data_IF_344033334695
#
_entry.id   IF_344033334695
#
_cell.length_a   1.000
_cell.length_b   1.000
_cell.length_c   1.000
_cell.angle_alpha   90.00
_cell.angle_beta   90.00
_cell.angle_gamma   90.00
#
_symmetry.space_group_name_H-M   'P 1'
#
loop_
_entity.id
_entity.type
_entity.pdbx_description
1 polymer ?
#
# COMPACT_ATOMS: atom_id res chain seq x y z
N UNK A 1 6.90 -3.56 10.86
CA UNK A 1 7.32 -3.22 9.34
C UNK A 1 7.02 -4.05 8.69
N UNK A 2 7.98 -5.11 8.93
CA UNK A 2 8.07 -6.26 8.01
C UNK A 2 6.67 -7.35 7.61
N UNK A 3 5.93 -7.47 9.24
CA UNK A 3 4.98 -7.90 9.43
C UNK A 3 3.66 -7.68 8.66
N UNK A 4 3.56 -5.79 8.82
CA UNK A 4 2.59 -4.89 7.65
C UNK A 4 2.58 -5.08 6.90
N UNK A 5 4.22 -4.99 5.92
CA UNK A 5 4.57 -5.39 4.62
C UNK A 5 3.76 -7.07 4.19
N UNK A 6 4.31 -7.78 5.17
CA UNK A 6 3.59 -9.20 4.57
C UNK A 6 2.10 -9.23 4.72
N UNK A 7 1.22 -8.67 5.54
CA UNK A 7 0.34 -8.62 5.50
C UNK A 7 -0.37 -7.69 4.32
N UNK A 8 0.14 -7.01 3.34
CA UNK A 8 -0.03 -6.68 2.42
C UNK A 8 0.68 -6.87 0.79
N UNK A 9 1.76 -7.79 0.81
CA UNK A 9 1.69 -8.89 -0.10
C UNK A 9 1.26 -10.09 0.22
N UNK A 10 0.14 -10.39 -0.03
CA UNK A 10 -0.34 -11.58 -0.32
C UNK A 10 0.99 -12.81 -1.16
N UNK A 11 1.35 -12.32 -2.27
CA UNK A 11 1.94 -13.38 -3.11
C UNK A 11 3.34 -13.85 -2.56
N UNK A 12 4.24 -12.83 -1.69
CA UNK A 12 5.25 -12.92 -1.22
C UNK A 12 6.66 -12.30 -1.51
N UNK A 13 6.36 -11.93 -3.43
CA UNK A 13 6.97 -11.16 -4.22
C UNK A 13 8.28 -10.04 -4.02
N UNK A 14 7.95 -9.64 -2.52
CA UNK A 14 8.32 -8.37 -2.32
C UNK A 14 7.89 -6.94 -2.91
N UNK A 15 6.66 -7.10 -2.81
CA UNK A 15 6.32 -5.99 -4.19
C UNK A 15 4.40 -5.65 -3.57
N UNK A 16 4.19 -4.58 -2.87
CA UNK A 16 2.35 -4.46 -3.32
C UNK A 16 2.09 -3.86 -4.14
N UNK A 17 1.00 -4.67 -4.68
CA UNK A 17 0.76 -4.21 -6.02
C UNK A 17 -0.58 -3.79 -5.85
N UNK A 18 -1.12 -2.89 -6.06
CA UNK A 18 -2.64 -1.87 -6.50
C UNK A 18 -3.33 -2.74 -5.96
N UNK A 19 -3.64 -4.25 -6.61
CA UNK A 19 -4.86 -5.15 -6.35
C UNK A 19 -4.87 -5.74 -4.63
N UNK A 20 -3.43 -6.39 -4.23
CA UNK A 20 -3.17 -6.89 -3.00
C UNK A 20 -3.40 -5.74 -2.11
N UNK A 21 -3.00 -4.03 -2.57
CA UNK A 21 -3.04 -2.90 -1.59
C UNK A 21 -4.74 -2.88 -1.95
N UNK A 22 -5.15 -2.80 -2.00
CA UNK A 22 -7.43 -2.36 -2.51
C UNK A 22 -7.31 -3.89 -1.51
N UNK A 23 -7.19 -5.01 -1.85
CA UNK A 23 -8.03 -6.25 -1.15
C UNK A 23 -7.27 -6.43 0.82
N UNK A 24 -6.50 -5.50 0.93
CA UNK A 24 -5.98 -5.38 2.28
C UNK A 24 -6.86 -4.08 2.91
N UNK A 25 -6.98 -3.40 2.26
CA UNK A 25 -7.92 -2.28 2.49
C UNK A 25 -9.40 -2.51 2.93
N UNK A 26 -9.91 -3.46 1.53
CA UNK A 26 -11.23 -3.67 1.86
C UNK A 26 -10.94 -4.38 3.38
N UNK A 27 -10.29 -5.30 3.20
CA UNK A 27 -10.31 -6.50 4.10
C UNK A 27 -10.12 -5.39 5.69
N UNK A 28 -9.32 -4.43 5.67
CA UNK A 28 -9.54 -3.88 7.06
C UNK A 28 -10.44 -2.77 6.78
N UNK A 29 -11.74 -2.25 6.31
CA UNK A 29 -12.87 -1.84 6.09
C UNK A 29 -12.48 -0.44 5.95
N UNK A 30 -11.13 -0.32 5.51
CA UNK A 30 -10.64 1.46 5.34
C UNK A 30 -10.97 1.97 3.70
N UNK A 31 -11.23 3.13 4.16
CA UNK A 31 -12.72 3.90 2.75
C UNK A 31 -11.45 3.90 1.61
N UNK A 32 -10.16 4.05 1.35
CA UNK A 32 -9.13 4.27 0.58
C UNK A 32 -9.11 2.48 -0.32
N UNK A 33 -9.76 1.37 0.21
CA UNK A 33 -9.41 0.09 -0.36
C UNK A 33 -10.94 0.20 -1.11
N UNK A 34 -11.82 1.06 -0.89
CA UNK A 34 -13.51 0.96 -2.08
C UNK A 34 -12.97 1.20 -3.29
N UNK A 35 -12.51 1.93 -3.75
CA UNK A 35 -12.18 1.76 -5.49
C UNK A 35 -10.76 1.41 -5.71
N UNK A 36 -10.42 1.23 -6.97
CA UNK A 36 -9.04 1.03 -7.76
C UNK A 36 -7.90 2.47 -7.83
N UNK A 37 -9.21 3.61 -8.05
CA UNK A 37 -8.42 5.12 -7.90
C UNK A 37 -7.69 5.52 -6.70
N UNK A 38 -8.70 5.25 -5.53
CA UNK A 38 -8.16 6.01 -4.67
C UNK A 38 -6.84 4.83 -4.32
N UNK A 39 -6.58 3.21 -4.27
CA UNK A 39 -5.20 2.51 -4.51
C UNK A 39 -4.41 3.18 -5.27
N UNK A 40 -4.67 3.46 -6.28
CA UNK A 40 -3.71 3.69 -7.42
C UNK A 40 -3.43 5.08 -6.71
N UNK A 41 -4.06 6.24 -5.97
CA UNK A 41 -3.66 7.49 -5.88
C UNK A 41 -2.61 7.35 -4.88
N UNK A 42 -2.84 6.54 -3.85
CA UNK A 42 -1.67 6.27 -2.57
C UNK A 42 -0.66 5.45 -3.19
N UNK A 43 -0.77 4.45 -4.01
CA UNK A 43 0.43 3.88 -4.59
C UNK A 43 1.41 4.94 -5.24
N UNK A 44 0.54 5.65 -6.19
CA UNK A 44 1.30 6.84 -7.06
C UNK A 44 1.94 7.68 -6.14
N UNK A 45 1.76 8.29 -4.43
CA UNK A 45 1.84 9.24 -3.82
C UNK A 45 3.57 8.30 -2.88
N UNK A 46 3.84 7.21 -3.23
CA UNK A 46 5.09 6.68 -2.55
C UNK A 46 5.67 5.77 -3.79
N UNK A 47 5.10 5.65 -4.57
CA UNK A 47 5.98 5.40 -5.98
C UNK A 47 6.75 5.82 -6.35
N UNK A 48 7.87 6.13 -6.20
CA UNK A 48 8.90 6.96 -6.44
C UNK A 48 9.83 6.42 -7.69
N UNK A 49 9.59 5.03 -8.04
CA UNK A 49 10.45 4.46 -9.04
C UNK A 49 9.18 4.23 -10.32
N UNK A 50 8.19 4.74 -10.01
CA UNK A 50 7.56 4.80 -11.39
C UNK A 50 6.56 3.56 -11.73
N UNK A 51 7.17 2.10 -11.29
CA UNK A 51 6.82 1.18 -11.43
C UNK A 51 5.20 0.76 -11.71
N UNK A 52 4.52 1.35 -10.78
CA UNK A 52 3.10 1.23 -10.23
C UNK A 52 2.66 0.08 -9.35
N UNK A 53 4.22 -0.15 -8.23
CA UNK A 53 3.81 -0.96 -7.41
C UNK A 53 4.83 -0.57 -6.34
N UNK A 54 4.60 -0.97 -4.92
CA UNK A 54 5.55 -0.69 -3.72
C UNK A 54 6.17 -1.78 -3.27
N UNK A 55 7.34 -1.23 -3.42
CA UNK A 55 8.54 -2.09 -2.59
C UNK A 55 8.46 -1.90 -1.37
N UNK A 56 9.74 -2.07 -0.49
CA UNK A 56 9.57 -2.92 0.82
C UNK A 56 10.07 -1.57 0.94
N UNK A 57 10.71 -0.76 0.28
CA UNK A 57 11.65 0.87 0.64
C UNK A 57 10.74 1.73 0.72
N UNK A 58 9.79 1.93 -0.42
CA UNK A 58 8.43 2.42 -0.31
C UNK A 58 7.78 2.31 0.64
N UNK A 59 6.84 1.37 1.32
CA UNK A 59 6.24 1.03 1.93
C UNK A 59 6.98 1.56 2.89
N UNK A 60 8.29 1.58 3.69
CA UNK A 60 8.73 1.66 4.77
C UNK A 60 8.34 3.33 4.78
N UNK A 61 8.98 3.81 3.50
CA UNK A 61 8.89 5.65 3.54
C UNK A 61 7.41 5.68 4.06
N UNK A 62 6.59 5.34 3.17
CA UNK A 62 5.01 5.22 3.59
C UNK A 62 4.45 5.61 4.83
N UNK A 63 4.64 4.54 5.47
CA UNK A 63 4.63 3.92 6.96
C UNK A 63 5.32 4.99 7.80
N UNK A 64 6.44 5.70 7.87
CA UNK A 64 7.29 6.62 8.25
C UNK A 64 6.58 7.98 8.22
N UNK A 65 6.33 8.64 6.76
CA UNK A 65 5.98 9.58 6.33
C UNK A 65 4.69 9.83 6.81
N UNK A 66 3.75 9.37 7.09
CA UNK A 66 2.47 9.59 7.65
C UNK A 66 1.00 9.14 6.38
N UNK A 67 1.12 8.14 5.37
CA UNK A 67 0.26 8.23 4.63
C UNK A 67 -0.02 7.60 5.08
N UNK A 68 0.18 6.32 5.58
CA UNK A 68 -1.32 5.53 6.69
C UNK A 68 -1.90 5.93 8.32
N UNK A 69 -0.46 6.80 8.92
CA UNK A 69 -1.40 7.39 9.73
C UNK A 69 -2.32 8.46 9.91
N UNK A 70 -2.45 9.58 8.85
CA UNK A 70 -2.88 10.52 8.53
C UNK A 70 -4.53 9.66 8.11
N UNK A 71 -5.00 8.18 7.86
CA UNK A 71 -6.57 8.13 8.48
C UNK A 71 -7.24 7.56 9.20
N UNK A 72 -6.15 8.38 10.45
CA UNK A 72 -7.13 7.98 12.10
C UNK A 72 -7.82 9.24 12.18
#
# INVERSE_FOLDING_TARGET
MKEAFNVFDQNGDGFITVDELKAVLSSLGLKQGKTLDDCKKMIKQVDVDGDGRVNYKEFRQMMKGGGFSALG
#
